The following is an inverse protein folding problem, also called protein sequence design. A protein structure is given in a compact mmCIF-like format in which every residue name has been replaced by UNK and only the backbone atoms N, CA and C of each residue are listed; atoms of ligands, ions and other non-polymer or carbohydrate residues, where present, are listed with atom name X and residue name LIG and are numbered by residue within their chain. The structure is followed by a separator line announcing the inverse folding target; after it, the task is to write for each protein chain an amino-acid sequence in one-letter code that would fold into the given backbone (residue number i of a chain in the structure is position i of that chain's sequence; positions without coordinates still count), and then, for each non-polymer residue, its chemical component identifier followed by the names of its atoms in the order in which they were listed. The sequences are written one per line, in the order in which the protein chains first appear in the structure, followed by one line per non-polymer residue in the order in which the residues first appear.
data_IF_446967277006
#
_entry.id   IF_446967277006
#
_cell.length_a   1.000
_cell.length_b   1.000
_cell.length_c   1.000
_cell.angle_alpha   90.00
_cell.angle_beta   90.00
_cell.angle_gamma   90.00
#
_symmetry.space_group_name_H-M   'P 1'
#
loop_
_entity.id
_entity.type
_entity.pdbx_description
1 polymer ?
#
# COMPACT_ATOMS: atom_id res chain seq x y z
N UNK A 1 8.03 -11.46 -1.16
CA UNK A 1 6.89 -10.46 -1.19
C UNK A 1 5.64 -11.18 -1.46
N UNK A 2 5.06 -10.66 -0.38
CA UNK A 2 3.47 -11.53 -0.59
C UNK A 2 2.40 -10.60 -0.80
N UNK A 3 1.70 -10.54 -1.76
CA UNK A 3 0.21 -9.96 -1.69
C UNK A 3 -1.10 -10.73 -1.37
N UNK A 4 -1.85 -9.97 -0.13
CA UNK A 4 -3.02 -10.64 0.18
C UNK A 4 -4.28 -9.18 -0.16
N UNK A 5 -5.22 -10.11 -0.15
CA UNK A 5 -6.65 -9.36 -0.64
C UNK A 5 -7.32 -10.22 0.05
N UNK A 6 -8.03 -9.15 0.99
CA UNK A 6 -9.27 -9.39 1.84
C UNK A 6 -10.39 -8.68 1.51
N UNK A 7 -11.64 -9.51 1.68
CA UNK A 7 -13.02 -8.38 0.74
C UNK A 7 -13.82 -8.65 1.84
N UNK A 8 -14.43 -7.30 2.18
CA UNK A 8 -15.59 -7.65 3.24
C UNK A 8 -16.57 -6.05 3.02
N UNK A 9 -17.68 -6.36 3.57
CA UNK A 9 -18.95 -5.48 2.80
C UNK A 9 -18.37 -4.92 1.45
N UNK A 10 -18.20 -3.67 1.22
CA UNK A 10 -18.26 -3.08 -0.17
C UNK A 10 -16.51 -2.68 -0.26
N UNK A 11 -15.76 -3.28 0.89
CA UNK A 11 -14.44 -2.99 0.61
C UNK A 11 -13.57 -3.76 0.60
N UNK A 12 -12.93 -3.86 -0.39
CA UNK A 12 -10.96 -4.46 -0.58
C UNK A 12 -10.32 -4.07 -0.26
N UNK A 13 -9.59 -4.77 0.73
CA UNK A 13 -8.40 -4.45 1.41
C UNK A 13 -7.25 -4.72 1.08
N UNK A 14 -6.55 -4.48 0.31
CA UNK A 14 -4.89 -4.61 -0.37
C UNK A 14 -3.90 -4.47 0.69
N UNK A 15 -3.21 -5.58 0.97
CA UNK A 15 -1.98 -5.80 1.57
C UNK A 15 -0.69 -5.89 0.90
N UNK A 16 0.38 -5.03 0.88
CA UNK A 16 1.80 -5.95 -0.08
C UNK A 16 2.53 -5.60 0.71
N UNK A 17 3.67 -7.12 1.36
CA UNK A 17 4.30 -6.94 2.13
C UNK A 17 5.92 -7.77 1.44
N UNK A 18 6.75 -6.92 1.94
CA UNK A 18 8.27 -7.67 1.46
C UNK A 18 8.50 -7.79 2.78
N UNK A 19 9.87 -8.49 2.66
CA UNK A 19 10.95 -9.33 3.94
C UNK A 19 12.16 -8.45 3.41
N UNK A 20 12.07 -7.34 2.78
CA UNK A 20 13.35 -6.25 2.30
C UNK A 20 14.32 -5.66 3.38
N UNK A 21 15.18 -4.72 3.27
CA UNK A 21 15.55 -3.99 4.40
C UNK A 21 14.77 -3.00 4.67
N UNK A 22 13.33 -2.15 4.20
CA UNK A 22 12.58 -1.13 4.70
C UNK A 22 13.29 0.05 4.85
N UNK A 23 13.04 1.38 5.02
CA UNK A 23 13.54 2.50 5.54
C UNK A 23 12.80 3.05 3.86
N UNK A 24 11.90 2.52 3.50
CA UNK A 24 11.30 3.34 2.26
C UNK A 24 10.29 4.44 2.72
N UNK A 25 10.52 5.52 2.01
CA UNK A 25 10.53 7.38 2.26
C UNK A 25 9.88 7.79 1.24
N UNK A 26 8.67 7.99 0.70
CA UNK A 26 8.00 8.69 -0.18
C UNK A 26 8.61 9.68 -0.91
N UNK A 27 8.96 10.81 0.11
CA UNK A 27 9.72 12.17 -0.19
C UNK A 27 11.33 11.38 -0.88
N UNK A 28 11.70 10.77 -1.46
CA UNK A 28 12.85 10.54 -1.48
C UNK A 28 13.10 9.38 -2.53
N UNK A 29 11.72 9.82 -3.31
CA UNK A 29 11.79 8.70 -4.68
C UNK A 29 10.32 8.69 -5.59
N UNK A 30 9.81 8.67 -6.65
CA UNK A 30 8.93 8.60 -7.34
C UNK A 30 7.76 7.47 -7.38
N UNK A 31 8.26 6.26 -7.17
CA UNK A 31 7.51 4.97 -6.74
C UNK A 31 6.56 5.13 -6.23
N UNK A 32 6.71 5.18 -4.74
CA UNK A 32 5.30 5.23 -3.66
C UNK A 32 4.50 6.63 -3.84
N UNK A 33 5.25 8.31 -4.46
CA UNK A 33 4.54 9.12 -4.57
C UNK A 33 3.70 9.09 -5.94
N UNK A 34 3.58 7.77 -6.96
CA UNK A 34 2.91 7.51 -8.11
C UNK A 34 1.89 6.27 -7.68
N UNK A 35 2.25 5.39 -6.75
CA UNK A 35 1.18 4.60 -6.36
C UNK A 35 0.27 5.32 -5.53
N UNK A 36 0.73 6.51 -4.99
CA UNK A 36 -0.27 7.31 -3.48
C UNK A 36 -1.07 8.34 -5.02
N UNK A 37 -0.61 8.57 -5.59
CA UNK A 37 -1.37 9.34 -6.45
C UNK A 37 -2.95 8.32 -7.31
N UNK A 38 -2.34 7.63 -7.91
CA UNK A 38 -3.22 6.56 -8.25
C UNK A 38 -4.47 6.37 -7.45
N UNK A 39 -4.04 5.95 -5.83
CA UNK A 39 -5.10 5.40 -5.06
C UNK A 39 -5.56 6.59 -4.75
N UNK A 40 -5.36 7.43 -4.84
CA UNK A 40 -5.75 9.25 -4.60
C UNK A 40 -6.85 9.45 -5.31
N UNK A 41 -6.72 8.80 -6.88
CA UNK A 41 -7.65 8.79 -7.52
C UNK A 41 -8.86 8.18 -7.94
N UNK A 42 -8.73 7.32 -7.42
CA UNK A 42 -9.24 6.40 -6.58
C UNK A 42 -10.61 6.62 -5.47
N UNK A 43 -10.21 7.54 -5.02
CA UNK A 43 -11.14 8.25 -3.57
C UNK A 43 -10.23 7.18 -2.22
N UNK A 44 -9.35 6.23 -2.23
CA UNK A 44 -8.55 5.78 -1.46
C UNK A 44 -7.30 6.42 -1.10
N UNK A 45 -6.56 5.47 -0.20
CA UNK A 45 -5.74 6.22 0.70
C UNK A 45 -4.56 4.95 1.00
N UNK A 46 -3.05 5.23 0.79
CA UNK A 46 -2.51 4.41 0.76
C UNK A 46 -1.33 4.57 2.24
N UNK A 47 -1.40 3.80 2.81
CA UNK A 47 -0.74 3.49 4.37
C UNK A 47 0.91 3.09 3.93
N UNK A 48 2.03 3.45 4.21
CA UNK A 48 3.32 2.86 4.07
C UNK A 48 3.42 2.36 5.60
N UNK A 49 4.00 1.50 6.03
CA UNK A 49 5.04 0.97 6.94
C UNK A 49 6.14 0.49 6.75
N UNK A 50 7.50 0.60 6.69
CA UNK A 50 8.95 0.61 6.36
C UNK A 50 9.50 0.56 7.44
N UNK A 51 9.72 0.32 8.56
CA UNK A 51 11.06 0.07 9.70
C UNK A 51 12.30 -0.55 9.02
N UNK A 52 13.23 0.14 8.95
CA UNK A 52 14.26 -0.13 8.77
C UNK A 52 14.86 -1.96 9.24
N UNK A 53 14.90 -2.36 8.93
CA UNK A 53 15.36 -3.81 8.81
C UNK A 53 13.70 -4.81 9.23
N UNK A 54 12.81 -4.73 8.66
CA UNK A 54 11.91 -4.93 8.81
C UNK A 54 10.99 -5.12 7.57
N UNK A 55 11.28 -4.67 6.49
CA UNK A 55 10.88 -4.93 5.22
C UNK A 55 9.76 -3.29 4.61
N UNK A 56 8.96 -3.83 4.05
CA UNK A 56 7.97 -2.66 3.51
C UNK A 56 6.72 -3.45 3.79
N UNK A 57 5.56 -2.90 4.37
CA UNK A 57 3.87 -3.14 4.14
C UNK A 57 3.61 -1.96 3.51
N UNK A 58 2.66 -2.32 2.71
CA UNK A 58 1.78 -1.01 1.62
C UNK A 58 0.31 -1.59 2.29
N UNK A 59 -0.37 -0.76 2.55
CA UNK A 59 -2.05 -0.82 3.06
C UNK A 59 -3.09 0.15 2.17
N UNK A 60 -3.86 -0.82 1.63
CA UNK A 60 -4.62 0.06 0.57
C UNK A 60 -6.05 -0.20 1.04
N UNK A 61 -7.34 0.37 1.37
CA UNK A 61 -8.76 -0.24 1.09
C UNK A 61 -9.45 0.81 0.06
N UNK A 62 -9.83 -0.39 -0.88
CA UNK A 62 -10.24 0.33 -1.92
C UNK A 62 -11.87 -0.20 -2.40
N UNK A 63 -13.05 0.98 -2.11
CA UNK A 63 -13.95 0.50 -2.12
C UNK A 63 -14.09 -0.32 -3.80
N UNK A 64 -14.95 -1.02 -3.61
CA UNK A 64 -15.44 -2.05 -4.55
C UNK A 64 -16.99 -1.82 -5.22
N UNK A 65 -16.93 -1.56 -6.18
CA UNK A 65 -18.07 -1.24 -6.65
C UNK A 65 -18.11 -1.90 -7.14
N UNK A 66 -19.78 -3.14 -7.15
CA UNK A 66 -20.00 -4.20 -8.22
C UNK A 66 -20.54 -3.91 -9.60
#
# INVERSE_FOLDING_TARGET
MKVELDAHDAILQLAIRDDGLGGADPSRGSGLVGLSDRIKALGSTLEVTSPTGSGTTLLIELPVKG
#
